data_IF_975867178488
#
_entry.id   IF_975867178488
#
_cell.length_a   1.000
_cell.length_b   1.000
_cell.length_c   1.000
_cell.angle_alpha   90.00
_cell.angle_beta   90.00
_cell.angle_gamma   90.00
#
_symmetry.space_group_name_H-M   'P 1'
#
loop_
_entity.id
_entity.type
_entity.pdbx_description
1 polymer ?
#
# COMPACT_ATOMS: atom_id res chain seq x y z
N UNK A 1 11.24 -4.16 38.76
CA UNK A 1 10.20 -3.16 38.24
C UNK A 1 10.45 -2.35 37.28
N UNK A 2 11.43 -1.66 36.72
CA UNK A 2 11.75 -1.34 35.71
C UNK A 2 11.26 -1.77 34.38
N UNK A 3 12.17 -3.10 34.28
CA UNK A 3 12.23 -4.23 33.10
C UNK A 3 10.78 -4.62 32.67
N UNK A 4 9.73 -4.90 34.02
CA UNK A 4 8.46 -5.39 33.77
C UNK A 4 7.76 -4.23 33.13
N UNK A 5 7.66 -2.97 33.44
CA UNK A 5 6.79 -2.02 32.96
C UNK A 5 7.57 -1.76 31.73
N UNK A 6 8.83 -1.53 31.06
CA UNK A 6 9.48 -1.60 29.74
C UNK A 6 8.51 -2.96 29.17
N UNK A 7 8.60 -4.13 29.36
CA UNK A 7 7.81 -5.14 28.80
C UNK A 7 6.41 -4.87 28.61
N UNK A 8 5.91 -4.06 29.40
CA UNK A 8 4.20 -3.74 28.98
C UNK A 8 4.36 -2.44 28.07
N UNK A 9 4.86 -2.17 28.37
CA UNK A 9 4.93 -0.60 27.67
C UNK A 9 5.09 -0.80 25.87
N UNK A 10 5.82 -1.93 25.77
CA UNK A 10 6.49 -2.08 24.30
C UNK A 10 5.55 -3.78 23.84
N UNK A 11 4.24 -4.36 24.94
CA UNK A 11 3.17 -5.49 24.77
C UNK A 11 1.93 -4.08 23.76
N UNK A 12 2.10 -3.41 25.00
CA UNK A 12 1.16 -2.51 24.36
C UNK A 12 1.25 -1.74 23.49
N UNK A 13 2.66 -1.03 22.83
CA UNK A 13 2.54 -0.21 21.04
C UNK A 13 2.04 -1.44 20.07
N UNK A 14 2.88 -3.03 20.65
CA UNK A 14 2.36 -3.88 20.04
C UNK A 14 1.36 -3.99 19.27
N UNK A 15 0.53 -3.95 20.47
CA UNK A 15 -0.46 -4.60 20.12
C UNK A 15 -1.74 -3.23 19.22
N UNK A 16 -1.65 -1.90 19.83
CA UNK A 16 -2.01 -0.61 18.97
C UNK A 16 -1.29 -1.17 17.28
N UNK A 17 -0.20 -0.82 17.49
CA UNK A 17 0.40 -1.10 16.06
C UNK A 17 -0.60 -2.06 15.12
N UNK A 18 -0.83 -3.13 15.66
CA UNK A 18 -1.43 -4.81 15.25
C UNK A 18 -2.50 -4.15 14.93
N UNK A 19 -3.01 -4.01 15.60
CA UNK A 19 -4.82 -3.52 15.44
C UNK A 19 -5.11 -2.23 14.41
N UNK A 20 -3.94 -1.03 14.55
CA UNK A 20 -4.09 -0.49 12.92
C UNK A 20 -3.78 -0.67 11.70
N UNK A 21 -2.67 -1.66 12.25
CA UNK A 21 -1.99 -2.84 10.63
C UNK A 21 -3.78 -3.49 10.29
N UNK A 22 -4.18 -4.04 10.81
CA UNK A 22 -5.51 -4.65 10.86
C UNK A 22 -6.80 -3.75 10.44
N UNK A 23 -6.94 -2.74 10.78
CA UNK A 23 -8.03 -1.36 10.24
C UNK A 23 -7.37 -1.20 9.04
N UNK A 24 -5.86 -1.12 8.36
CA UNK A 24 -5.70 -0.89 7.47
C UNK A 24 -5.42 -1.53 6.63
N UNK A 25 -5.53 -2.94 6.73
CA UNK A 25 -5.52 -4.14 5.75
C UNK A 25 -7.42 -3.84 5.54
N UNK A 26 -8.12 -4.37 6.40
CA UNK A 26 -9.54 -4.49 5.72
C UNK A 26 -10.03 -2.72 4.73
N UNK A 27 -9.31 -1.25 5.41
CA UNK A 27 -9.44 -1.00 4.28
C UNK A 27 -9.43 -1.03 2.97
N UNK A 28 -7.50 -1.87 2.85
CA UNK A 28 -7.24 -1.75 1.23
C UNK A 28 -7.98 -3.02 0.57
N UNK A 29 -8.94 -4.13 1.36
CA UNK A 29 -9.71 -4.76 0.59
C UNK A 29 -10.92 -4.07 -0.11
N UNK A 30 -11.19 -3.04 0.89
CA UNK A 30 -12.96 -2.64 0.33
C UNK A 30 -12.58 -1.38 -0.25
N UNK A 31 -11.73 -1.05 -0.31
CA UNK A 31 -10.83 0.82 -1.46
C UNK A 31 -11.21 0.59 -2.76
N UNK A 32 -11.47 1.86 -3.75
CA UNK A 32 -11.04 2.14 -4.66
C UNK A 32 -9.87 2.78 -4.76
N UNK A 33 -9.32 2.91 -5.56
CA UNK A 33 -7.97 3.59 -6.25
C UNK A 33 -7.07 4.29 -4.74
N UNK A 34 -7.72 5.64 -4.84
CA UNK A 34 -7.19 6.89 -4.21
C UNK A 34 -7.18 6.08 -2.13
N UNK A 35 -8.18 5.99 -2.01
CA UNK A 35 -8.13 4.76 -0.47
C UNK A 35 -7.18 3.63 -0.43
N UNK A 36 -7.16 2.82 -1.46
CA UNK A 36 -6.01 1.91 -1.74
C UNK A 36 -4.53 1.86 -1.83
N UNK A 37 -4.09 3.12 -1.96
CA UNK A 37 -2.78 3.51 -1.77
C UNK A 37 -2.46 3.94 -0.75
N UNK A 38 -3.51 4.87 0.11
CA UNK A 38 -3.31 5.14 1.81
C UNK A 38 -3.48 4.07 2.49
N UNK A 39 -4.23 3.34 2.80
CA UNK A 39 -4.65 2.05 3.65
C UNK A 39 -3.10 0.98 2.90
N UNK A 40 -2.68 0.60 1.81
CA UNK A 40 -1.23 -0.02 1.26
C UNK A 40 -0.29 0.77 2.16
N UNK A 41 -0.28 2.49 2.55
CA UNK A 41 0.92 2.65 2.90
C UNK A 41 0.70 2.82 4.55
N UNK A 42 -0.11 2.52 4.72
CA UNK A 42 -0.65 2.82 6.28
C UNK A 42 -0.66 1.10 6.84
N UNK A 43 -1.05 0.04 6.15
CA UNK A 43 -0.88 -1.25 6.29
C UNK A 43 0.90 -1.69 6.33
N UNK A 44 1.76 -1.01 5.56
CA UNK A 44 3.51 -1.07 5.28
C UNK A 44 3.75 0.07 6.97
N UNK A 45 3.60 0.73 7.14
CA UNK A 45 3.72 1.25 7.98
C UNK A 45 3.89 1.01 9.31
N UNK A 46 2.52 0.02 10.12
CA UNK A 46 2.07 -0.39 10.83
C UNK A 46 2.61 -1.74 11.17
N UNK A 47 2.52 -2.61 10.09
CA UNK A 47 3.69 -3.66 9.96
C UNK A 47 5.11 -3.62 10.73
N UNK A 48 5.47 -1.96 10.29
CA UNK A 48 7.10 -1.94 10.22
C UNK A 48 7.03 -1.71 12.07
N UNK A 49 6.26 -0.87 12.03
CA UNK A 49 6.24 -0.60 13.88
C UNK A 49 5.47 -1.61 14.59
N UNK A 50 4.67 -2.69 14.73
CA UNK A 50 4.58 -3.73 15.19
C UNK A 50 5.53 -4.49 15.07
N UNK A 51 6.49 -4.56 14.35
CA UNK A 51 7.70 -5.14 14.55
C UNK A 51 8.76 -4.81 15.13
N UNK A 52 8.57 -3.34 14.83
CA UNK A 52 9.83 -2.77 15.92
C UNK A 52 9.59 -2.94 17.97
N UNK A 53 8.31 -2.92 17.82
CA UNK A 53 7.73 -2.81 18.98
C UNK A 53 8.15 -4.39 19.86
N UNK A 54 7.38 -5.34 18.97
CA UNK A 54 7.73 -6.96 19.34
C UNK A 54 9.29 -7.14 19.63
N UNK A 55 10.23 -6.56 18.69
CA UNK A 55 11.75 -6.95 18.80
C UNK A 55 12.47 -6.44 20.01
N UNK A 56 11.74 -5.03 20.17
CA UNK A 56 11.47 -4.94 22.40
C UNK A 56 11.05 -5.16 22.89
N UNK A 57 10.30 -6.06 22.76
CA UNK A 57 9.15 -6.38 23.51
C UNK A 57 10.22 -8.02 23.71
N UNK A 58 10.63 -8.69 22.64
CA UNK A 58 11.10 -9.99 23.05
C UNK A 58 12.67 -9.83 23.52
N UNK A 59 13.17 -8.95 23.35
CA UNK A 59 14.16 -8.51 23.65
C UNK A 59 14.42 -8.10 25.06
N UNK A 60 13.45 -7.33 25.99
CA UNK A 60 13.12 -6.82 26.66
C UNK A 60 12.76 -8.04 27.91
N UNK A 61 12.25 -9.20 27.39
CA UNK A 61 11.58 -10.74 28.12
C UNK A 61 12.94 -10.96 27.94
N UNK A 62 13.86 -11.56 27.21
CA UNK A 62 15.22 -12.09 27.48
C UNK A 62 15.46 -11.59 28.60
N UNK A 63 15.98 -10.32 29.00
CA UNK A 63 16.64 -10.06 30.00
C UNK A 63 16.46 -9.98 31.38
N UNK A 64 15.24 -11.05 31.56
CA UNK A 64 14.53 -11.74 32.58
C UNK A 64 14.80 -12.95 33.32
N UNK A 65 15.25 -13.40 34.49
CA UNK A 65 15.25 -14.43 34.71
C UNK A 65 14.57 -15.61 34.08
N UNK A 66 15.01 -16.69 33.74
CA UNK A 66 14.26 -17.91 33.29
C UNK A 66 12.67 -18.26 34.00
N UNK A 67 12.65 -18.06 34.81
CA UNK A 67 11.33 -18.68 35.52
C UNK A 67 10.34 -17.25 35.77
N UNK A 68 10.57 -15.91 35.55
CA UNK A 68 10.25 -14.65 34.95
C UNK A 68 9.81 -14.43 33.31
N UNK A 69 10.58 -15.19 32.57
CA UNK A 69 10.35 -15.18 31.10
C UNK A 69 8.75 -16.57 30.84
N UNK A 70 9.27 -17.05 31.57
CA UNK A 70 8.02 -18.71 31.36
C UNK A 70 6.80 -18.02 30.52
N UNK A 71 6.06 -16.84 32.05
CA UNK A 71 4.73 -16.08 31.05
C UNK A 71 4.32 -15.28 29.85
N UNK A 72 5.65 -15.04 29.35
CA UNK A 72 5.72 -14.50 28.37
C UNK A 72 6.45 -15.05 26.92
N UNK A 73 6.72 -16.20 26.77
CA UNK A 73 7.06 -17.16 26.04
C UNK A 73 5.74 -17.54 25.29
N UNK A 74 4.93 -17.88 25.40
CA UNK A 74 3.57 -17.70 24.94
C UNK A 74 3.28 -16.44 23.78
N UNK A 75 3.34 -15.08 24.25
CA UNK A 75 3.49 -13.99 23.80
C UNK A 75 4.45 -13.60 22.65
N UNK A 76 5.46 -13.89 23.19
CA UNK A 76 6.70 -14.13 22.14
C UNK A 76 6.31 -14.74 21.05
N UNK A 77 5.76 -15.66 21.31
CA UNK A 77 5.56 -16.63 20.13
C UNK A 77 4.65 -16.27 19.20
N UNK A 78 3.27 -16.11 19.64
CA UNK A 78 2.58 -15.47 19.17
C UNK A 78 2.59 -14.24 18.42
N UNK A 79 3.38 -13.49 18.93
CA UNK A 79 3.68 -12.10 18.15
C UNK A 79 4.79 -12.14 17.18
N UNK A 80 5.61 -13.12 17.24
CA UNK A 80 6.69 -13.60 16.51
C UNK A 80 5.96 -14.22 15.03
N UNK A 81 5.04 -15.15 15.35
CA UNK A 81 3.80 -15.43 14.23
C UNK A 81 3.57 -14.54 13.61
N UNK A 82 2.56 -13.36 14.25
CA UNK A 82 1.67 -12.52 13.67
C UNK A 82 2.80 -11.30 12.47
N UNK A 83 4.19 -10.98 13.57
CA UNK A 83 4.66 -10.22 12.31
C UNK A 83 5.35 -11.03 11.64
N UNK A 84 5.37 -11.91 10.74
CA UNK A 84 5.72 -13.16 10.06
C UNK A 84 4.57 -12.85 9.11
N UNK A 85 3.18 -13.28 9.73
CA UNK A 85 1.58 -13.03 8.76
C UNK A 85 1.89 -11.79 8.34
N UNK A 86 2.13 -10.74 8.91
CA UNK A 86 2.03 -9.01 8.22
C UNK A 86 3.24 -9.02 7.07
N UNK A 87 4.60 -9.30 7.37
CA UNK A 87 5.37 -9.32 6.37
C UNK A 87 5.26 -10.03 5.12
N UNK A 88 4.41 -11.11 5.20
CA UNK A 88 4.02 -11.93 4.01
C UNK A 88 2.79 -11.22 3.37
N UNK A 89 2.07 -10.43 4.33
CA UNK A 89 0.81 -9.96 3.99
C UNK A 89 0.51 -8.65 3.18
N UNK A 90 1.88 -7.84 3.39
CA UNK A 90 2.71 -6.40 2.91
C UNK A 90 3.52 -6.89 1.66
N UNK A 91 4.28 -8.46 1.77
CA UNK A 91 5.04 -8.49 0.19
C UNK A 91 3.44 -8.70 -0.79
N UNK A 92 2.77 -9.38 -0.26
CA UNK A 92 1.20 -10.13 -1.39
C UNK A 92 1.10 -8.92 -1.54
N UNK A 93 0.44 -7.61 -0.88
CA UNK A 93 -0.18 -6.63 -1.24
C UNK A 93 0.80 -5.56 -1.97
N UNK A 94 2.14 -5.56 -1.47
CA UNK A 94 3.26 -4.64 -2.71
C UNK A 94 2.71 -5.20 -4.40
N UNK A 95 3.41 -6.62 -4.31
CA UNK A 95 3.52 -7.11 -5.44
C UNK A 95 1.86 -7.21 -6.69
N UNK A 96 0.64 -6.85 -5.53
CA UNK A 96 -0.84 -6.82 -6.51
C UNK A 96 -1.03 -5.42 -6.68
N UNK A 97 -0.43 -4.31 -5.90
CA UNK A 97 -0.79 -3.05 -6.10
C UNK A 97 0.43 -2.90 -7.27
N UNK A 98 1.27 -3.11 -7.19
CA UNK A 98 2.84 -2.96 -8.49
C UNK A 98 2.25 -3.21 -9.96
N UNK A 99 1.61 -4.19 -9.86
CA UNK A 99 1.04 -4.96 -11.20
C UNK A 99 -0.67 -3.83 -11.68
N UNK A 100 -1.11 -3.46 -10.83
CA UNK A 100 -2.63 -2.63 -10.72
C UNK A 100 -2.07 -1.06 -11.65
N UNK A 101 -0.91 -0.78 -10.33
CA UNK A 101 -0.47 0.92 -11.13
C UNK A 101 0.40 0.35 -12.50
N UNK A 102 0.66 -0.69 -12.59
CA UNK A 102 1.71 -0.94 -14.33
C UNK A 102 0.41 -1.06 -15.26
N UNK A 103 -0.34 -1.92 -14.88
CA UNK A 103 -1.86 -1.77 -15.86
C UNK A 103 -2.42 -0.78 -16.16
N UNK A 104 -2.61 0.18 -14.95
CA UNK A 104 -3.18 1.29 -15.13
C UNK A 104 -1.86 2.57 -16.31
N UNK A 105 -0.73 2.42 -16.11
CA UNK A 105 -0.12 3.11 -16.82
C UNK A 105 0.24 2.20 -18.36
N UNK A 106 0.01 0.87 -18.40
CA UNK A 106 0.01 0.58 -20.16
C UNK A 106 -1.07 0.68 -20.37
N UNK A 107 -2.38 0.77 -19.79
CA UNK A 107 -3.49 1.10 -20.66
C UNK A 107 -3.73 2.57 -20.67
N UNK A 108 -3.26 3.38 -19.76
CA UNK A 108 -3.55 4.87 -19.26
C UNK A 108 -3.21 5.65 -20.47
N UNK A 109 -1.81 4.73 -20.87
CA UNK A 109 -1.02 5.23 -22.11
C UNK A 109 -1.21 5.30 -23.74
N UNK A 110 -3.06 5.17 -23.79
CA UNK A 110 -3.21 4.52 -25.04
C UNK A 110 -4.32 5.19 -25.39
N UNK A 111 -5.08 6.36 -24.57
CA UNK A 111 -5.80 7.14 -24.99
C UNK A 111 -5.20 8.92 -24.72
N UNK A 112 -4.22 9.08 -24.77
CA UNK A 112 -4.17 10.33 -24.71
C UNK A 112 -3.21 11.09 -26.09
N UNK A 113 -3.36 10.21 -27.31
CA UNK A 113 -2.60 10.99 -28.24
C UNK A 113 -3.86 10.63 -29.16
N UNK A 114 -4.85 11.79 -29.49
CA UNK A 114 -5.61 11.52 -30.60
C UNK A 114 -6.52 12.55 -30.57
N UNK A 115 -6.75 13.64 -29.33
CA UNK A 115 -7.55 14.96 -29.31
C UNK A 115 -7.13 16.57 -29.25
N UNK A 116 -5.46 16.90 -30.29
CA UNK A 116 -4.86 17.82 -30.41
C UNK A 116 -4.45 18.05 -31.59
N UNK A 117 -4.92 17.87 -33.02
CA UNK A 117 -4.17 18.12 -33.92
C UNK A 117 -5.32 18.28 -35.51
N UNK A 118 -6.01 19.12 -35.47
CA UNK A 118 -6.36 19.74 -36.87
C UNK A 118 -7.63 20.44 -36.67
N UNK A 119 -7.16 21.79 -36.20
CA UNK A 119 -8.01 22.80 -36.50
C UNK A 119 -7.16 24.13 -37.50
N UNK A 120 -6.81 23.43 -38.95
CA UNK A 120 -6.95 24.63 -39.49
C UNK A 120 -7.25 24.43 -40.99
N UNK A 121 -7.87 25.60 -41.76
CA UNK A 121 -8.17 24.96 -43.50
C UNK A 121 -9.16 24.64 -43.82
N UNK A 122 -10.58 25.43 -43.22
CA UNK A 122 -11.54 25.83 -44.49
C UNK A 122 -10.82 26.71 -45.18
N UNK A 123 -10.16 27.02 -46.56
CA UNK A 123 -10.43 27.85 -47.67
C UNK A 123 -10.21 26.73 -48.53
N UNK A 124 -10.77 26.92 -49.72
CA UNK A 124 -10.88 26.66 -51.26
C UNK A 124 -10.33 24.74 -51.90
N UNK A 125 -11.52 24.68 -52.28
CA UNK A 125 -11.23 24.27 -53.87
C UNK A 125 -12.97 23.63 -54.17
N UNK A 126 -13.27 24.47 -54.93
CA UNK A 126 -14.75 24.52 -55.95
C UNK A 126 -13.99 25.01 -56.95
N UNK A 127 -12.86 24.96 -57.77
CA UNK A 127 -12.29 25.00 -58.74
C UNK A 127 -13.42 24.36 -60.03
N UNK A 128 -13.84 25.39 -60.10
CA UNK A 128 -13.77 25.38 -62.26
C UNK A 128 -14.28 24.77 -63.42
N UNK A 129 -15.25 24.39 -63.36
CA UNK A 129 -15.56 24.15 -64.91
C UNK A 129 -16.51 25.09 -65.65
N UNK A 130 -15.96 26.17 -66.03
CA UNK A 130 -16.71 26.80 -66.99
C UNK A 130 -16.25 26.79 -68.65
N UNK A 131 -17.17 25.93 -69.81
CA UNK A 131 -16.69 26.34 -70.86
C UNK A 131 -17.55 27.70 -71.73
N UNK A 132 -16.89 28.70 -71.81
CA UNK A 132 -17.74 29.94 -72.89
C UNK A 132 -17.70 29.08 -73.74
N UNK A 133 -19.14 29.33 -74.59
CA UNK A 133 -19.57 29.47 -76.03
C UNK A 133 -20.89 30.17 -76.42
N UNK A 134 -20.74 31.16 -77.00
CA UNK A 134 -21.66 31.75 -78.14
C UNK A 134 -22.55 30.79 -78.80
N UNK A 135 -24.07 31.60 -78.07
CA UNK A 135 -24.92 32.18 -79.20
C UNK A 135 -25.72 32.59 -79.20
#
# INVERSE_FOLDING_TARGET
IFKKVMIKTYEEEYLDNFKKYRKAKAEMQVSSDKKLEQAFKDMQFYSKEAKGSYEQFSLSVKELDFSEQLPFQRKVNEFSNQVELMRKEVNKAQRDYGFIKNKENLYGSHWNEHSDTESYQSQRLLGENTPLSDQ
#
